data_IF_674083352643
#
_entry.id   IF_674083352643
#
_cell.length_a   1.000
_cell.length_b   1.000
_cell.length_c   1.000
_cell.angle_alpha   90.00
_cell.angle_beta   90.00
_cell.angle_gamma   90.00
#
_symmetry.space_group_name_H-M   'P 1'
#
loop_
_entity.id
_entity.type
_entity.pdbx_description
1 polymer ?
#
# COMPACT_ATOMS: atom_id res chain seq x y z
N UNK A 1 12.02 -3.96 -20.74
CA UNK A 1 12.37 -3.54 -19.33
C UNK A 1 11.40 -3.64 -18.13
N UNK A 2 11.36 -4.31 -17.32
CA UNK A 2 10.77 -4.71 -16.46
C UNK A 2 10.04 -2.97 -16.05
N UNK A 3 9.04 -2.52 -14.90
CA UNK A 3 8.84 -1.54 -14.41
C UNK A 3 8.62 -1.75 -13.10
N UNK A 4 9.43 -1.32 -12.18
CA UNK A 4 9.17 -1.55 -10.61
C UNK A 4 8.40 -0.46 -10.13
N UNK A 5 6.89 -1.13 -10.27
CA UNK A 5 6.32 0.21 -9.07
C UNK A 5 6.32 -0.20 -7.79
N UNK A 6 7.25 1.06 -7.01
CA UNK A 6 6.72 1.19 -5.25
C UNK A 6 5.34 1.83 -5.27
N UNK A 7 4.13 1.28 -5.04
CA UNK A 7 2.78 1.28 -4.32
C UNK A 7 3.10 1.80 -2.74
N UNK A 8 3.05 3.14 -2.42
CA UNK A 8 3.30 3.82 -0.65
C UNK A 8 1.66 3.95 -0.64
N UNK A 9 1.59 3.42 0.41
CA UNK A 9 0.32 3.84 1.36
C UNK A 9 0.73 3.70 2.73
N UNK A 10 -0.71 4.70 3.64
CA UNK A 10 -0.28 4.26 5.09
C UNK A 10 -1.70 2.69 5.11
N UNK A 11 -1.44 2.22 6.24
CA UNK A 11 -2.80 1.17 6.68
C UNK A 11 -4.26 1.67 6.06
N UNK A 12 -5.02 0.65 6.05
CA UNK A 12 -6.56 0.97 5.96
C UNK A 12 -6.85 1.39 4.76
N UNK A 13 -6.07 1.34 3.66
CA UNK A 13 -6.29 2.44 2.07
C UNK A 13 -6.28 1.79 0.91
N UNK A 14 -7.11 0.96 1.12
CA UNK A 14 -7.58 -0.57 -0.26
C UNK A 14 -6.13 -1.60 -0.24
N UNK A 15 -4.83 -0.81 0.09
CA UNK A 15 -4.04 -1.25 -0.52
C UNK A 15 -3.97 -3.03 -1.13
N UNK A 16 -4.31 -3.81 -0.89
CA UNK A 16 -4.45 -4.75 -0.73
C UNK A 16 -5.11 -5.45 -2.18
N UNK A 17 -6.42 -4.53 -2.03
CA UNK A 17 -7.34 -4.89 -3.73
C UNK A 17 -6.44 -4.06 -4.32
N UNK A 18 -5.94 -2.78 -4.46
CA UNK A 18 -4.70 -2.42 -5.42
C UNK A 18 -4.19 -3.80 -5.87
N UNK A 19 -3.27 -4.49 -4.69
CA UNK A 19 -2.36 -5.63 -5.09
C UNK A 19 -3.11 -6.98 -6.07
N UNK A 20 -4.33 -7.30 -5.67
CA UNK A 20 -5.32 -7.84 -6.32
C UNK A 20 -5.57 -7.95 -7.53
N UNK A 21 -5.45 -5.94 -7.97
CA UNK A 21 -5.91 -5.61 -8.87
C UNK A 21 -4.91 -5.51 -10.22
N UNK A 22 -3.64 -5.39 -9.58
CA UNK A 22 -2.17 -5.43 -10.61
C UNK A 22 -2.11 -7.07 -10.57
N UNK A 23 -2.14 -7.93 -9.33
CA UNK A 23 -1.82 -9.13 -9.42
C UNK A 23 -3.02 -10.09 -10.95
N UNK A 24 -3.67 -9.38 -11.06
CA UNK A 24 -5.14 -10.32 -11.91
C UNK A 24 -4.31 -10.06 -13.40
N UNK A 25 -3.29 -9.05 -13.70
CA UNK A 25 -2.82 -9.05 -14.81
C UNK A 25 -1.92 -10.11 -15.24
N UNK A 26 -1.40 -10.77 -16.06
CA UNK A 26 -0.84 -12.29 -17.11
C UNK A 26 0.45 -11.67 -16.65
N UNK A 27 1.09 -10.56 -17.36
CA UNK A 27 2.34 -9.62 -17.06
C UNK A 27 3.03 -9.12 -16.31
N UNK A 28 2.30 -9.46 -14.89
CA UNK A 28 2.39 -8.80 -13.70
C UNK A 28 2.61 -9.49 -12.63
N UNK A 29 4.20 -9.48 -11.60
CA UNK A 29 4.34 -9.85 -10.36
C UNK A 29 4.52 -9.06 -9.36
N UNK A 30 3.62 -9.34 -7.95
CA UNK A 30 3.80 -8.63 -6.91
C UNK A 30 4.42 -8.79 -5.87
N UNK A 31 4.34 -8.38 -5.15
CA UNK A 31 5.23 -8.34 -4.06
C UNK A 31 4.65 -7.37 -2.33
N UNK A 32 4.01 -8.19 -1.72
CA UNK A 32 2.81 -7.95 -0.89
C UNK A 32 3.78 -7.26 0.76
N UNK A 33 3.63 -6.25 1.01
CA UNK A 33 4.68 -5.91 2.17
C UNK A 33 5.67 -6.09 2.40
N UNK A 34 6.80 -6.20 1.78
CA UNK A 34 8.45 -6.73 1.66
C UNK A 34 9.52 -6.25 2.64
N UNK A 35 8.90 -4.98 3.34
CA UNK A 35 9.76 -4.54 4.64
C UNK A 35 9.28 -4.80 6.14
N UNK A 36 7.87 -6.03 6.10
CA UNK A 36 7.42 -5.94 7.18
C UNK A 36 7.98 -6.87 8.16
N UNK A 37 8.94 -7.89 8.03
CA UNK A 37 9.57 -8.41 9.00
C UNK A 37 10.53 -7.92 8.90
N UNK A 38 11.49 -7.13 8.62
CA UNK A 38 12.35 -6.46 9.51
C UNK A 38 11.40 -5.11 9.80
N UNK A 39 10.52 -4.30 9.71
CA UNK A 39 9.90 -3.66 10.85
C UNK A 39 9.74 -3.75 12.11
N UNK A 40 8.97 -5.26 12.34
CA UNK A 40 8.64 -5.67 13.71
C UNK A 40 10.16 -6.82 14.41
N UNK A 41 11.09 -6.92 13.00
CA UNK A 41 12.52 -7.34 14.01
C UNK A 41 13.07 -5.36 14.50
N UNK A 42 12.61 -4.58 13.96
CA UNK A 42 14.00 -3.18 14.42
C UNK A 42 13.06 -2.60 15.21
N UNK A 43 11.70 -2.65 15.64
CA UNK A 43 10.69 -2.43 16.31
C UNK A 43 10.65 -3.03 17.26
N UNK A 44 10.20 -4.22 17.75
CA UNK A 44 10.37 -5.51 18.54
C UNK A 44 8.39 -5.05 18.66
N UNK A 45 7.63 -4.96 17.96
CA UNK A 45 6.30 -4.91 17.84
C UNK A 45 5.58 -6.01 18.73
N UNK A 46 4.93 -6.36 19.53
CA UNK A 46 3.99 -7.20 19.60
C UNK A 46 2.85 -6.77 18.72
N UNK A 47 3.06 -7.82 17.74
CA UNK A 47 1.98 -8.26 16.70
C UNK A 47 1.35 -9.85 15.86
N UNK A 48 -0.17 -9.05 15.45
CA UNK A 48 -0.85 -10.71 14.91
C UNK A 48 0.35 -11.31 14.01
N UNK A 49 0.44 -12.32 14.13
CA UNK A 49 1.42 -13.47 13.42
C UNK A 49 2.46 -13.34 13.28
N UNK A 50 3.37 -12.63 14.28
CA UNK A 50 5.00 -11.98 14.21
C UNK A 50 5.58 -12.79 13.98
N UNK A 51 5.92 -14.03 14.45
CA UNK A 51 6.95 -14.95 14.69
C UNK A 51 6.84 -15.67 13.10
N UNK A 52 5.74 -15.78 12.79
CA UNK A 52 5.22 -16.56 11.50
C UNK A 52 6.06 -15.07 10.45
N UNK A 53 5.34 -13.89 10.40
CA UNK A 53 6.19 -12.57 9.57
C UNK A 53 7.50 -13.27 9.78
N UNK A 54 8.33 -13.04 10.69
CA UNK A 54 9.73 -12.87 11.33
C UNK A 54 10.33 -14.10 10.27
N UNK A 55 9.53 -15.17 9.93
CA UNK A 55 10.15 -16.69 9.27
C UNK A 55 10.00 -16.25 7.99
N UNK A 56 9.25 -15.70 7.71
CA UNK A 56 8.91 -15.60 6.29
C UNK A 56 9.69 -14.34 5.41
N UNK A 57 10.24 -13.52 5.96
CA UNK A 57 11.15 -12.27 5.05
C UNK A 57 12.07 -12.46 5.89
N UNK A 58 13.07 -11.79 5.02
CA UNK A 58 14.17 -11.11 5.22
C UNK A 58 13.94 -10.08 6.27
N UNK A 59 14.93 -9.85 7.44
CA UNK A 59 15.02 -8.93 8.98
C UNK A 59 16.01 -7.70 8.35
N UNK A 60 16.58 -7.71 7.92
CA UNK A 60 17.81 -6.90 7.00
C UNK A 60 17.06 -5.81 6.10
N UNK A 61 16.99 -5.12 6.03
CA UNK A 61 15.97 -4.33 4.99
C UNK A 61 17.10 -4.43 3.86
N UNK A 62 18.57 -4.65 3.65
CA UNK A 62 19.53 -4.47 2.77
C UNK A 62 19.13 -5.71 1.85
N UNK A 63 18.79 -6.92 2.43
CA UNK A 63 18.19 -7.59 1.51
C UNK A 63 16.84 -7.69 0.64
N UNK A 64 16.10 -7.22 1.75
CA UNK A 64 14.78 -6.81 1.21
C UNK A 64 15.19 -5.77 -0.09
N UNK A 65 15.83 -4.61 0.05
CA UNK A 65 15.92 -3.45 -1.20
C UNK A 65 16.86 -4.60 -2.15
N UNK A 66 17.60 -5.27 -2.04
CA UNK A 66 18.51 -6.07 -2.83
C UNK A 66 17.58 -6.78 -3.73
N UNK A 67 16.71 -7.61 -3.13
CA UNK A 67 15.47 -8.45 -4.28
C UNK A 67 14.13 -7.42 -4.75
N UNK A 68 14.40 -6.46 -3.63
CA UNK A 68 12.97 -5.53 -4.34
C UNK A 68 13.84 -4.92 -6.12
N UNK A 69 15.17 -4.94 -6.02
CA UNK A 69 15.70 -4.09 -7.00
C UNK A 69 16.72 -4.63 -7.80
N UNK A 70 16.55 -6.41 -7.77
CA UNK A 70 17.62 -7.25 -8.66
C UNK A 70 16.51 -7.88 -9.70
N UNK A 71 17.30 -9.02 -10.00
CA UNK A 71 16.68 -10.13 -10.85
C UNK A 71 14.83 -10.62 -10.44
N UNK A 72 14.38 -10.54 -11.97
CA UNK A 72 12.93 -11.02 -11.44
C UNK A 72 12.71 -12.30 -12.34
N UNK A 73 12.44 -13.36 -11.85
CA UNK A 73 12.05 -14.58 -13.08
C UNK A 73 10.99 -14.34 -14.03
N UNK A 74 10.92 -14.49 -15.49
CA UNK A 74 10.10 -14.76 -16.01
C UNK A 74 10.12 -13.60 -16.70
N UNK A 75 10.83 -12.18 -16.44
CA UNK A 75 11.18 -11.04 -16.80
C UNK A 75 9.46 -10.23 -16.94
N UNK A 76 8.56 -10.14 -16.22
CA UNK A 76 7.52 -9.43 -16.22
C UNK A 76 7.42 -8.11 -16.95
N UNK A 77 6.44 -7.79 -17.30
CA UNK A 77 6.02 -5.95 -17.43
C UNK A 77 6.04 -5.34 -16.45
N UNK A 78 5.56 -5.70 -15.41
CA UNK A 78 5.40 -5.04 -14.00
C UNK A 78 5.73 -5.87 -13.30
N UNK A 79 6.62 -5.25 -12.20
CA UNK A 79 7.06 -5.42 -11.02
C UNK A 79 6.29 -4.60 -9.26
N UNK A 80 4.89 -5.02 -9.07
CA UNK A 80 3.98 -4.24 -8.42
C UNK A 80 4.65 -4.71 -6.70
N UNK A 81 5.02 -3.34 -6.18
CA UNK A 81 5.68 -3.48 -4.58
C UNK A 81 4.32 -2.91 -3.80
N UNK A 82 3.54 -3.34 -2.88
CA UNK A 82 2.24 -3.40 -2.04
C UNK A 82 3.49 -2.65 -0.69
N UNK A 83 3.64 -1.04 -0.78
CA UNK A 83 4.43 -0.86 0.77
C UNK A 83 3.68 0.06 1.52
N UNK A 84 3.86 -0.34 3.08
CA UNK A 84 3.30 0.57 4.12
C UNK A 84 4.69 1.84 4.37
N UNK A 85 4.34 2.94 3.90
CA UNK A 85 5.08 4.07 4.24
C UNK A 85 5.83 3.96 5.79
N UNK A 86 5.34 3.42 6.77
CA UNK A 86 5.36 3.14 8.19
C UNK A 86 6.48 2.38 8.41
N UNK A 87 6.39 0.93 7.41
CA UNK A 87 7.64 0.13 7.47
C UNK A 87 9.10 0.81 6.51
N UNK A 88 8.82 1.73 6.16
CA UNK A 88 10.25 2.40 6.21
C UNK A 88 10.48 3.10 7.15
N UNK A 89 11.33 2.36 8.14
CA UNK A 89 11.80 3.19 8.87
C UNK A 89 13.34 4.24 9.03
N UNK A 90 13.46 5.15 9.96
CA UNK A 90 14.16 6.15 9.43
C UNK A 90 15.43 5.69 8.97
N UNK A 91 15.83 4.58 10.02
CA UNK A 91 17.38 3.92 9.76
C UNK A 91 17.77 3.17 8.46
N UNK A 92 16.52 3.23 7.39
CA UNK A 92 17.02 2.34 6.15
C UNK A 92 17.53 3.62 4.95
N UNK A 93 18.46 2.90 4.34
CA UNK A 93 19.28 3.72 2.87
C UNK A 93 18.13 4.25 2.11
N UNK A 94 17.77 5.24 1.71
CA UNK A 94 16.44 5.62 0.23
C UNK A 94 17.48 5.72 -0.94
N UNK A 95 18.82 5.02 -1.09
CA UNK A 95 19.47 4.97 -2.28
C UNK A 95 18.54 3.56 -3.51
N UNK A 96 18.46 2.86 -2.93
CA UNK A 96 17.72 1.70 -3.49
C UNK A 96 16.27 2.17 -4.07
N UNK A 97 16.01 3.00 -3.45
CA UNK A 97 14.22 3.73 -3.74
C UNK A 97 14.40 4.56 -5.25
N UNK A 98 15.80 5.09 -5.66
CA UNK A 98 15.93 5.87 -6.43
C UNK A 98 15.88 4.91 -8.17
N UNK A 99 15.85 3.70 -7.88
CA UNK A 99 15.68 2.51 -8.87
C UNK A 99 14.13 1.99 -8.99
N UNK A 100 13.26 2.58 -8.37
CA UNK A 100 11.66 2.20 -8.39
C UNK A 100 11.04 3.20 -8.91
N UNK A 101 10.06 3.20 -9.87
CA UNK A 101 9.00 4.04 -10.12
C UNK A 101 7.60 4.31 -8.80
N UNK A 102 7.74 5.55 -8.41
CA UNK A 102 6.53 5.62 -7.46
C UNK A 102 5.30 6.13 -7.58
N UNK A 103 4.12 5.79 -6.71
CA UNK A 103 3.31 5.74 -6.65
C UNK A 103 2.55 5.72 -5.47
N UNK A 104 1.94 6.27 -5.27
CA UNK A 104 0.62 7.00 -3.69
C UNK A 104 -0.66 6.35 -3.32
N UNK A 105 -0.95 5.80 -3.16
CA UNK A 105 -2.17 5.83 -2.60
C UNK A 105 -2.70 6.40 -1.33
N UNK A 106 -3.83 7.07 -1.57
CA UNK A 106 -4.07 7.81 -0.31
C UNK A 106 -5.31 7.58 0.07
N UNK A 107 -5.56 8.04 1.09
CA UNK A 107 -7.20 8.31 2.10
C UNK A 107 -7.62 9.42 2.79
N UNK A 108 -8.48 9.81 2.58
CA UNK A 108 -8.95 11.02 3.59
C UNK A 108 -8.60 10.22 4.69
N UNK A 109 -7.75 11.06 5.83
CA UNK A 109 -7.33 10.84 7.50
C UNK A 109 -8.50 10.18 8.60
N UNK A 110 -9.95 10.71 8.34
CA UNK A 110 -10.79 10.65 8.72
C UNK A 110 -11.15 9.11 8.84
N UNK A 111 -11.46 8.81 7.36
CA UNK A 111 -11.70 7.58 6.81
C UNK A 111 -11.11 6.13 7.51
N UNK A 112 -9.62 6.73 7.41
CA UNK A 112 -8.66 5.79 7.92
C UNK A 112 -8.75 5.94 9.61
N UNK A 113 -8.35 6.97 10.49
CA UNK A 113 -8.98 6.54 11.72
C UNK A 113 -10.12 6.44 11.87
N UNK A 114 -11.07 6.53 11.88
CA UNK A 114 -12.61 5.57 11.86
C UNK A 114 -12.43 4.13 11.53
N UNK A 115 -11.30 3.56 10.89
CA UNK A 115 -11.43 2.24 10.11
C UNK A 115 -10.18 1.86 11.22
N UNK A 116 -9.75 2.17 11.85
CA UNK A 116 -8.43 1.89 12.48
C UNK A 116 -8.79 1.97 14.13
N UNK A 117 -9.89 2.57 14.26
CA UNK A 117 -10.15 2.65 15.79
C UNK A 117 -11.16 1.37 16.09
N UNK A 118 -11.81 0.81 15.25
CA UNK A 118 -12.45 -0.93 15.27
C UNK A 118 -11.74 -1.78 15.77
N UNK A 119 -10.47 -1.94 15.38
CA UNK A 119 -9.27 -2.95 15.30
C UNK A 119 -8.35 -3.14 16.11
N UNK A 120 -8.04 -2.08 16.00
CA UNK A 120 -6.67 -1.26 17.21
C UNK A 120 -6.70 -0.55 18.12
N UNK A 121 -5.66 -0.55 19.22
CA UNK A 121 -5.75 0.73 20.06
C UNK A 121 -5.25 1.53 19.21
N UNK A 122 -4.81 3.02 19.85
CA UNK A 122 -5.54 4.47 19.49
C UNK A 122 -3.84 4.60 18.71
N UNK A 123 -3.71 4.54 17.32
CA UNK A 123 -2.83 5.18 16.52
C UNK A 123 -2.15 6.19 16.69
N UNK A 124 -0.59 6.22 16.53
CA UNK A 124 -0.07 7.26 16.25
C UNK A 124 0.17 8.01 14.95
N UNK A 125 0.14 8.78 14.68
CA UNK A 125 0.09 9.99 13.29
C UNK A 125 1.77 9.09 12.50
N UNK A 126 2.34 8.76 13.08
CA UNK A 126 3.23 7.48 12.36
C UNK A 126 3.22 6.30 12.28
N UNK A 127 2.32 5.83 12.86
CA UNK A 127 1.53 4.47 12.66
C UNK A 127 0.68 4.49 10.94
N UNK A 128 0.04 5.75 11.40
CA UNK A 128 -1.00 6.40 9.91
C UNK A 128 -0.06 6.73 9.02
N UNK A 129 1.32 6.39 9.04
CA UNK A 129 2.11 6.38 7.50
C UNK A 129 2.10 8.05 6.92
N UNK A 130 1.40 8.87 7.29
CA UNK A 130 0.89 10.11 6.34
C UNK A 130 2.42 10.75 6.20
N UNK A 131 3.45 11.24 7.21
CA UNK A 131 4.33 12.08 7.14
C UNK A 131 5.17 11.52 6.58
N UNK A 132 5.55 10.36 6.53
CA UNK A 132 6.53 9.49 5.79
C UNK A 132 5.83 9.26 4.36
N UNK A 133 4.93 9.12 3.93
CA UNK A 133 3.93 9.09 2.64
C UNK A 133 4.54 10.17 2.18
N UNK A 134 4.58 11.59 2.45
CA UNK A 134 4.76 12.80 1.92
C UNK A 134 6.51 13.34 2.25
N UNK A 135 6.74 12.35 2.36
CA UNK A 135 8.63 12.24 2.84
C UNK A 135 9.24 11.31 1.32
N UNK A 136 8.76 10.77 1.09
CA UNK A 136 8.72 9.67 -0.01
C UNK A 136 8.13 10.56 -1.28
N UNK A 137 6.65 11.32 -1.81
CA UNK A 137 6.78 11.66 -2.85
C UNK A 137 7.46 12.86 -2.84
N UNK A 138 7.90 14.15 -2.15
CA UNK A 138 8.98 14.93 -2.00
C UNK A 138 10.06 14.75 -2.40
N UNK A 139 10.60 13.09 -2.34
CA UNK A 139 11.69 13.17 -2.85
C UNK A 139 11.96 12.35 -4.18
N UNK A 140 11.04 11.49 -4.47
CA UNK A 140 10.62 10.97 -5.77
C UNK A 140 9.94 11.66 -6.99
N UNK A 141 8.69 11.88 -6.36
CA UNK A 141 7.56 12.17 -6.59
C UNK A 141 6.73 10.85 -7.67
N UNK A 142 5.82 11.18 -8.19
CA UNK A 142 5.17 9.88 -8.48
C UNK A 142 3.49 10.18 -8.85
N UNK A 143 2.78 9.22 -9.74
CA UNK A 143 1.24 10.04 -9.99
C UNK A 143 0.47 9.57 -8.36
N UNK A 144 -0.42 10.38 -8.07
CA UNK A 144 -1.33 10.17 -6.80
C UNK A 144 -2.60 9.72 -6.64
N UNK A 145 -3.39 8.50 -6.27
CA UNK A 145 -4.34 7.78 -5.96
C UNK A 145 -4.97 8.06 -5.40
N UNK A 146 -6.17 8.98 -5.03
CA UNK A 146 -7.35 8.73 -3.82
C UNK A 146 -8.20 7.59 -4.28
N UNK A 147 -7.97 6.54 -2.66
CA UNK A 147 -8.58 5.27 -2.63
C UNK A 147 -10.13 5.73 -2.61
N UNK A 148 -10.74 6.84 -2.47
CA UNK A 148 -12.17 7.61 -2.56
C UNK A 148 -12.44 7.45 -4.55
N UNK A 149 -11.06 7.78 -5.45
CA UNK A 149 -11.86 7.61 -6.77
C UNK A 149 -11.21 6.67 -7.27
N UNK A 150 -10.32 5.60 -6.98
CA UNK A 150 -10.22 4.09 -7.35
C UNK A 150 -11.84 3.27 -7.06
N UNK A 151 -12.39 3.73 -5.83
CA UNK A 151 -13.65 2.80 -5.60
C UNK A 151 -14.66 3.55 -6.61
N UNK A 152 -15.10 5.38 -6.67
CA UNK A 152 -15.86 5.29 -7.27
C UNK A 152 -15.55 4.82 -9.17
N UNK A 153 -14.59 4.68 -9.82
CA UNK A 153 -14.26 4.46 -10.91
C UNK A 153 -13.56 3.35 -11.32
N UNK A 154 -13.14 2.55 -10.90
CA UNK A 154 -11.60 1.69 -10.72
C UNK A 154 -11.42 2.09 -12.13
N UNK A 155 -12.05 1.93 -13.15
CA UNK A 155 -11.74 1.37 -14.47
C UNK A 155 -11.25 2.75 -14.94
N UNK A 156 -11.49 3.73 -14.60
CA UNK A 156 -10.42 5.41 -14.90
C UNK A 156 -9.72 5.62 -14.40
N UNK A 157 -9.80 5.20 -12.91
CA UNK A 157 -8.54 5.48 -11.89
C UNK A 157 -7.42 5.02 -12.71
N UNK A 158 -7.52 3.38 -12.63
CA UNK A 158 -6.16 2.28 -12.87
C UNK A 158 -5.95 3.15 -14.54
N UNK A 159 -6.77 3.23 -15.30
CA UNK A 159 -6.42 4.08 -17.19
C UNK A 159 -5.17 4.58 -16.52
N UNK A 160 -5.52 5.89 -15.84
CA UNK A 160 -4.92 6.94 -15.48
C UNK A 160 -3.59 6.82 -14.88
N UNK A 161 -3.79 6.22 -14.09
CA UNK A 161 -2.64 5.19 -13.18
C UNK A 161 -1.35 4.44 -14.22
N UNK A 162 -1.77 3.32 -15.22
CA UNK A 162 -1.49 2.74 -15.39
C UNK A 162 0.00 3.79 -16.65
N UNK A 163 -1.59 4.77 -17.56
CA UNK A 163 -1.13 5.80 -18.47
C UNK A 163 0.46 6.32 -17.57
N UNK A 164 0.18 7.39 -16.62
CA UNK A 164 1.52 7.95 -16.11
C UNK A 164 2.38 6.53 -15.21
N UNK A 165 2.63 5.75 -15.17
CA UNK A 165 3.30 4.81 -14.73
C UNK A 165 3.92 4.22 -16.20
N UNK A 166 3.73 4.69 -17.55
CA UNK A 166 4.43 4.09 -18.88
C UNK A 166 3.75 2.59 -19.09
N UNK A 167 2.91 2.26 -19.02
CA UNK A 167 2.19 1.03 -19.13
C UNK A 167 0.71 0.85 -19.57
N UNK A 168 0.06 0.22 -20.33
CA UNK A 168 -1.23 0.01 -20.39
C UNK A 168 -1.74 -0.22 -19.51
N UNK A 169 -3.20 -0.35 -19.46
CA UNK A 169 -4.40 -0.62 -18.42
C UNK A 169 -4.59 -1.89 -19.50
N UNK A 170 -5.23 -3.03 -18.05
CA UNK A 170 -5.74 -4.23 -18.29
C UNK A 170 -6.91 -4.20 -18.06
N UNK A 171 -8.36 -4.70 -18.60
CA UNK A 171 -9.08 -5.04 -17.78
C UNK A 171 -9.36 -6.18 -17.13
N UNK A 172 -8.67 -7.09 -17.15
CA UNK A 172 -8.11 -8.34 -15.63
C UNK A 172 -8.01 -7.26 -14.52
N UNK A 173 -7.44 -6.33 -14.42
CA UNK A 173 -7.61 -5.24 -13.29
C UNK A 173 -8.62 -5.13 -12.39
N UNK A 174 -9.40 -5.25 -13.29
CA UNK A 174 -11.12 -5.07 -12.50
C UNK A 174 -11.82 -6.20 -11.59
N UNK A 175 -11.32 -7.38 -11.96
CA UNK A 175 -11.81 -8.57 -11.38
C UNK A 175 -11.12 -9.42 -11.05
N UNK A 176 -11.15 -10.19 -10.02
CA UNK A 176 -10.43 -11.41 -9.50
C UNK A 176 -11.39 -12.51 -8.93
N UNK A 177 -10.50 -13.77 -8.39
CA UNK A 177 -11.23 -15.24 -8.04
C UNK A 177 -11.04 -14.59 -6.47
N UNK A 178 -12.05 -15.19 -5.79
CA UNK A 178 -12.20 -15.35 -4.36
C UNK A 178 -11.18 -16.30 -4.18
N UNK A 179 -10.88 -16.02 -2.87
CA UNK A 179 -9.89 -16.97 -1.59
C UNK A 179 -8.38 -16.61 -1.91
N UNK A 180 -7.46 -17.13 -1.40
CA UNK A 180 -6.45 -16.55 -1.20
C UNK A 180 -5.31 -17.00 -1.99
N UNK A 181 -4.26 -16.19 -2.22
CA UNK A 181 -3.61 -16.22 -3.59
C UNK A 181 -1.76 -16.42 -2.84
N UNK A 182 -1.24 -17.12 -3.91
CA UNK A 182 0.26 -17.64 -3.59
C UNK A 182 1.00 -15.61 -2.76
N UNK A 183 0.52 -15.11 -3.76
CA UNK A 183 1.49 -13.76 -3.25
C UNK A 183 1.04 -13.41 -2.05
N UNK A 184 -0.04 -13.40 -1.49
CA UNK A 184 -0.68 -13.15 -0.18
C UNK A 184 0.39 -13.14 1.36
N UNK A 185 0.77 -12.02 2.15
CA UNK A 185 1.52 -12.72 3.14
C UNK A 185 1.26 -13.60 3.83
N UNK A 186 2.16 -14.15 4.94
CA UNK A 186 1.54 -14.92 5.96
C UNK A 186 0.72 -14.61 7.12
N UNK A 187 0.31 -12.93 7.39
CA UNK A 187 -0.32 -12.36 7.81
C UNK A 187 -2.00 -12.16 7.02
N UNK A 188 -1.55 -12.61 6.00
CA UNK A 188 -3.58 -12.47 5.12
C UNK A 188 -4.42 -13.39 5.75
N UNK A 189 -4.63 -14.22 6.91
CA UNK A 189 -5.48 -14.81 7.75
C UNK A 189 -6.10 -13.47 9.00
N UNK A 190 -5.26 -12.50 9.12
CA UNK A 190 -5.79 -11.59 10.29
C UNK A 190 -5.94 -10.39 9.30
N UNK A 191 -5.96 -10.04 8.63
CA UNK A 191 -6.09 -8.65 7.63
C UNK A 191 -6.92 -8.69 6.30
N UNK A 192 -7.15 -10.01 5.82
CA UNK A 192 -7.37 -10.49 4.05
C UNK A 192 -8.85 -10.69 4.35
N UNK A 193 -9.50 -10.88 4.67
CA UNK A 193 -10.92 -11.61 4.57
C UNK A 193 -11.83 -11.05 4.00
N UNK A 194 -11.79 -9.79 3.83
CA UNK A 194 -12.57 -8.67 3.15
C UNK A 194 -12.34 -9.01 1.39
N UNK A 195 -10.48 -8.97 1.15
CA UNK A 195 -10.45 -9.26 0.01
C UNK A 195 -10.56 -10.47 -0.26
N UNK A 196 -10.13 -11.60 0.49
CA UNK A 196 -10.44 -13.49 0.09
C UNK A 196 -12.03 -13.14 -0.63
N UNK A 197 -12.94 -12.31 0.21
CA UNK A 197 -14.57 -12.59 -0.22
C UNK A 197 -14.99 -11.84 -1.24
N UNK A 198 -14.00 -11.09 -1.67
CA UNK A 198 -14.42 -10.04 -2.55
C UNK A 198 -13.95 -10.60 -4.26
N UNK A 199 -14.59 -10.19 -5.48
CA UNK A 199 -14.03 -9.97 -6.67
C UNK A 199 -13.66 -8.90 -7.58
N UNK A 200 -13.57 -8.32 -7.00
CA UNK A 200 -13.65 -6.65 -7.14
C UNK A 200 -13.59 -5.51 -6.55
N UNK A 201 -12.99 -4.38 -6.67
CA UNK A 201 -13.55 -3.16 -5.74
C UNK A 201 -14.62 -3.09 -5.28
N UNK A 202 -14.50 -3.00 -3.72
CA UNK A 202 -15.72 -2.75 -3.04
C UNK A 202 -16.53 -1.41 -3.87
N UNK A 203 -17.79 -1.20 -3.44
CA UNK A 203 -18.21 -0.07 -3.92
C UNK A 203 -18.07 1.11 -2.63
N UNK A 204 -17.68 2.50 -3.53
CA UNK A 204 -17.82 3.31 -2.90
C UNK A 204 -18.66 3.91 -2.00
N UNK A 205 -18.38 3.90 -0.63
CA UNK A 205 -19.25 4.43 0.46
C UNK A 205 -19.21 6.18 0.80
N UNK A 206 -20.10 6.66 0.49
CA UNK A 206 -20.33 8.45 0.47
C UNK A 206 -20.35 8.83 1.98
N UNK A 207 -21.04 7.94 2.71
CA UNK A 207 -20.81 7.96 4.63
C UNK A 207 -20.19 8.79 5.04
N UNK A 208 -19.78 9.80 5.59
CA UNK A 208 -18.96 10.55 6.97
C UNK A 208 -18.39 9.76 7.39
N UNK A 209 -16.95 9.72 7.96
CA UNK A 209 -16.44 8.95 9.13
C UNK A 209 -17.03 9.14 9.85
N UNK A 210 -17.40 8.29 11.01
CA UNK A 210 -17.62 8.32 12.29
C UNK A 210 -16.52 8.11 12.99
N UNK A 211 -15.67 9.29 13.04
CA UNK A 211 -14.78 9.27 13.88
C UNK A 211 -14.88 9.76 15.52
N UNK A 212 -14.65 9.01 16.49
CA UNK A 212 -14.29 9.44 17.83
C UNK A 212 -13.91 10.17 18.25
N UNK A 213 -14.28 11.35 19.17
CA UNK A 213 -13.96 12.92 19.48
C UNK A 213 -12.40 13.02 19.72
N UNK A 214 -12.30 11.62 20.81
CA UNK A 214 -10.66 11.75 21.00
C UNK A 214 -9.81 11.59 20.22
N UNK A 215 -9.60 11.08 19.15
CA UNK A 215 -9.23 11.14 17.58
C UNK A 215 -9.33 11.95 16.75
N UNK A 216 -10.24 13.30 17.15
CA UNK A 216 -10.17 14.35 16.26
C UNK A 216 -8.53 14.67 15.78
N UNK A 217 -8.11 14.92 17.05
CA UNK A 217 -6.78 15.79 16.92
C UNK A 217 -6.05 14.98 15.73
N UNK A 218 -5.74 13.70 15.99
CA UNK A 218 -4.85 12.61 15.01
C UNK A 218 -5.48 12.69 13.50
N UNK A 219 -6.66 13.15 13.04
CA UNK A 219 -7.24 13.37 11.95
C UNK A 219 -6.40 14.74 11.73
N UNK A 220 -6.68 15.96 12.69
CA UNK A 220 -5.85 17.23 11.93
C UNK A 220 -4.90 17.29 11.73
N UNK A 221 -3.92 15.98 12.40
CA UNK A 221 -2.88 16.40 12.63
C UNK A 221 -2.34 15.31 11.00
N UNK A 222 -2.90 14.45 10.64
CA UNK A 222 -2.96 14.44 9.54
C UNK A 222 -3.39 14.81 8.19
N UNK A 223 -4.40 15.72 8.41
CA UNK A 223 -4.56 16.60 7.30
C UNK A 223 -4.11 16.90 6.46
N UNK A 224 -2.69 17.72 6.80
CA UNK A 224 -1.62 18.78 5.84
C UNK A 224 -1.47 17.48 4.75
N UNK A 225 -1.03 16.56 5.65
CA UNK A 225 0.09 15.74 4.57
C UNK A 225 -0.71 15.11 3.59
N UNK A 226 -2.54 14.74 3.66
CA UNK A 226 -3.18 14.19 3.09
C UNK A 226 -3.31 15.17 1.98
N UNK A 227 -3.65 16.11 1.95
CA UNK A 227 -4.50 17.61 1.45
C UNK A 227 -3.32 18.06 0.63
N UNK A 228 -1.97 17.85 0.80
CA UNK A 228 -0.21 18.20 0.62
C UNK A 228 -0.32 17.14 -1.15
N UNK A 229 -0.68 15.46 -0.87
CA UNK A 229 -1.02 14.74 -2.39
C UNK A 229 -1.99 14.78 -2.81
N UNK A 230 -2.93 15.24 -2.20
CA UNK A 230 -4.38 14.95 -2.98
C UNK A 230 -4.11 16.27 -4.06
N UNK A 231 -3.59 17.22 -3.42
CA UNK A 231 -3.33 17.93 -4.84
C UNK A 231 -2.97 17.98 -6.20
N UNK A 232 -2.11 16.58 -5.74
CA UNK A 232 -1.52 15.69 -7.09
C UNK A 232 -2.06 15.02 -7.46
N UNK A 233 -3.57 14.48 -7.01
CA UNK A 233 -4.32 13.01 -7.46
C UNK A 233 -4.50 13.29 -9.03
N UNK A 234 -4.41 11.99 -9.49
CA UNK A 234 -5.10 12.00 -11.22
C UNK A 234 -6.53 12.17 -11.15
#
# INVERSE_FOLDING_TARGET
MTIRVAMWSGPRNISTAMMRSFGSRADTVVSDEPLYAHYLAATGLDHPGRDEILASQPQRWEDVADALTGPIPGDPAVYYQKHMTHHLLPGIGRDWLGKLTHAFLIRDPAHVVASYSKVRGEPTLSDLGYPQQAEIFRTFGGPVVDSADVLRDPGRTLRLLCESLGFAFDPAMLSWATGPRPEDGVWAPHWYASVHASTGFAPYDPSPASVPDRLLPLVEAARPYYEELAAHRL
#
